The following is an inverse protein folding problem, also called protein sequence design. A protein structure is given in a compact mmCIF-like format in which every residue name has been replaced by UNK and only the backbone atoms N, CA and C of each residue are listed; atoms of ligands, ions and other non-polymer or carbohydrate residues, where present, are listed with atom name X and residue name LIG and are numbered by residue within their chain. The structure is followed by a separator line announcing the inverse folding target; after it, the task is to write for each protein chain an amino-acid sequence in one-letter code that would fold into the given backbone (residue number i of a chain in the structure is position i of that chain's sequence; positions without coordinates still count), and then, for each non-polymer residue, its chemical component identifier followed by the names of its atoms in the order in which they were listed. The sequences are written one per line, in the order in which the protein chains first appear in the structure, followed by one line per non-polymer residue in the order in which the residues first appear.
data_IF_788864080448
#
_entry.id   IF_788864080448
#
_cell.length_a   1.000
_cell.length_b   1.000
_cell.length_c   1.000
_cell.angle_alpha   90.00
_cell.angle_beta   90.00
_cell.angle_gamma   90.00
#
_symmetry.space_group_name_H-M   'P 1'
#
loop_
_entity.id
_entity.type
_entity.pdbx_description
1 polymer ?
#
# COMPACT_ATOMS: atom_id res chain seq x y z
N UNK A 1 -24.56 1.91 20.96
CA UNK A 1 -23.86 3.10 21.50
C UNK A 1 -22.14 3.04 20.63
N UNK A 2 -22.40 2.94 19.71
CA UNK A 2 -21.02 2.25 19.28
C UNK A 2 -21.45 2.90 17.74
N UNK A 3 -22.68 3.13 17.38
CA UNK A 3 -23.41 3.36 16.17
C UNK A 3 -22.42 4.80 15.43
N UNK A 4 -22.26 5.65 15.51
CA UNK A 4 -20.97 6.81 14.32
C UNK A 4 -20.00 6.92 14.83
N UNK A 5 -19.35 6.10 14.63
CA UNK A 5 -17.61 6.44 14.99
C UNK A 5 -16.80 6.34 13.37
N UNK A 6 -16.76 7.33 12.53
CA UNK A 6 -16.33 7.96 11.69
C UNK A 6 -14.65 7.63 11.77
N UNK A 7 -14.45 7.10 10.75
CA UNK A 7 -13.13 6.84 10.04
C UNK A 7 -12.65 7.30 9.16
N UNK A 8 -11.09 7.43 8.81
CA UNK A 8 -10.97 8.08 7.69
C UNK A 8 -9.48 7.38 7.53
N UNK A 9 -9.38 7.15 6.12
CA UNK A 9 -8.12 6.63 5.71
C UNK A 9 -7.55 7.54 4.46
N UNK A 10 -6.69 8.48 4.51
CA UNK A 10 -5.96 9.13 3.23
C UNK A 10 -5.32 8.83 2.47
N UNK A 11 -5.51 9.23 1.11
CA UNK A 11 -5.34 8.48 0.30
C UNK A 11 -3.75 8.15 0.07
N UNK A 12 -2.97 8.12 0.61
CA UNK A 12 -1.45 7.81 1.04
C UNK A 12 -1.30 7.03 1.58
N UNK A 13 -2.31 6.51 2.26
CA UNK A 13 -2.66 5.09 3.07
C UNK A 13 -3.42 3.96 2.49
N UNK A 14 -4.11 4.25 1.56
CA UNK A 14 -4.71 3.28 1.20
C UNK A 14 -4.41 2.11 0.55
N UNK A 15 -3.26 2.38 -0.40
CA UNK A 15 -2.15 0.89 -1.46
C UNK A 15 -0.65 1.51 -1.46
N UNK A 16 -0.05 0.65 -1.27
CA UNK A 16 1.60 0.77 -1.68
C UNK A 16 1.71 1.73 -2.98
N UNK A 17 1.26 1.03 -3.97
CA UNK A 17 0.79 1.11 -5.51
C UNK A 17 0.58 2.63 -5.28
N UNK A 18 1.43 3.47 -6.20
CA UNK A 18 0.50 5.25 -6.18
C UNK A 18 0.31 5.22 -7.66
N UNK A 19 -0.40 4.69 -8.30
CA UNK A 19 -1.02 4.37 -9.31
C UNK A 19 -2.37 4.52 -9.30
N UNK A 20 -2.78 3.26 -8.38
CA UNK A 20 -3.56 2.89 -8.23
C UNK A 20 -5.60 3.64 -7.86
N UNK A 21 -6.45 3.40 -8.14
CA UNK A 21 -7.70 4.26 -7.36
C UNK A 21 -8.17 3.38 -6.70
N UNK A 22 -8.89 4.74 -5.97
CA UNK A 22 -9.80 4.31 -4.30
C UNK A 22 -10.94 3.77 -4.76
N UNK A 23 -11.61 3.76 -6.08
CA UNK A 23 -12.71 2.84 -6.64
C UNK A 23 -12.40 0.94 -6.50
N UNK A 24 -11.08 1.03 -7.12
CA UNK A 24 -10.38 -0.36 -7.41
C UNK A 24 -10.36 -1.03 -6.18
N UNK A 25 -9.72 -0.44 -5.17
CA UNK A 25 -9.35 -0.79 -3.66
C UNK A 25 -10.01 -0.84 -2.86
N UNK A 26 -11.38 0.10 -2.69
CA UNK A 26 -12.03 -0.04 -1.59
C UNK A 26 -13.63 -0.05 -2.61
N UNK A 27 -14.32 -1.16 -2.17
CA UNK A 27 -16.03 -1.04 -2.63
C UNK A 27 -16.88 -1.08 -1.22
N UNK A 28 -18.18 -0.34 -1.51
CA UNK A 28 -19.29 0.37 -0.64
C UNK A 28 -19.75 -0.88 -0.10
N UNK A 29 -19.77 -1.03 1.13
CA UNK A 29 -20.52 -2.27 1.73
C UNK A 29 -19.18 -3.26 1.82
N UNK A 30 -18.01 -3.35 1.93
CA UNK A 30 -16.84 -4.61 1.65
C UNK A 30 -15.96 -3.75 2.79
N UNK A 31 -16.22 -4.99 3.60
CA UNK A 31 -15.21 -5.44 4.99
C UNK A 31 -13.71 -5.62 4.56
N UNK A 32 -13.44 -4.13 5.16
CA UNK A 32 -11.52 -4.26 4.91
C UNK A 32 -10.92 -4.24 6.37
N UNK A 33 -9.60 -4.55 6.11
CA UNK A 33 -8.87 -4.68 7.54
C UNK A 33 -8.40 -3.57 7.50
N UNK A 34 -8.00 -2.57 8.54
CA UNK A 34 -6.90 -1.13 8.83
C UNK A 34 -6.85 -1.30 9.87
N UNK A 35 -5.11 -0.57 10.26
CA UNK A 35 -4.85 -0.08 11.16
C UNK A 35 -5.24 1.10 11.66
N UNK A 36 -5.65 1.34 13.26
CA UNK A 36 -5.55 2.95 13.48
C UNK A 36 -4.05 3.27 13.90
N UNK A 37 -4.19 4.41 13.23
CA UNK A 37 -2.82 5.17 13.06
C UNK A 37 -3.36 5.94 14.70
N UNK A 38 -4.25 6.90 14.43
CA UNK A 38 -4.26 8.17 15.63
C UNK A 38 -5.87 7.93 15.69
N UNK A 39 -6.05 8.55 16.90
CA UNK A 39 -7.38 9.02 17.48
C UNK A 39 -7.29 10.24 17.83
N UNK A 40 -8.19 11.39 17.08
CA UNK A 40 -7.97 12.61 17.58
C UNK A 40 -9.15 13.29 18.44
N UNK A 41 -8.88 13.94 19.63
CA UNK A 41 -10.24 14.43 20.57
C UNK A 41 -11.49 14.64 20.19
N UNK A 42 -11.88 14.87 19.26
CA UNK A 42 -13.13 14.87 18.36
C UNK A 42 -13.63 13.66 18.07
N UNK A 43 -12.84 12.81 18.21
CA UNK A 43 -13.65 11.27 17.87
C UNK A 43 -13.48 10.98 16.37
N UNK A 44 -12.20 11.78 15.60
CA UNK A 44 -11.86 11.07 14.29
C UNK A 44 -10.71 10.27 14.50
N UNK A 45 -10.93 8.92 13.61
CA UNK A 45 -10.01 7.95 13.64
C UNK A 45 -9.06 8.02 11.93
N UNK A 46 -8.31 8.27 12.39
CA UNK A 46 -7.27 8.04 11.26
C UNK A 46 -6.38 5.92 11.02
N UNK A 47 -7.02 5.92 9.69
CA UNK A 47 -6.51 4.50 9.79
C UNK A 47 -5.74 4.57 8.19
N UNK A 48 -5.01 3.30 8.30
CA UNK A 48 -4.26 3.00 6.98
C UNK A 48 -4.59 1.75 6.83
N UNK A 49 -4.44 1.06 5.73
CA UNK A 49 -4.62 -0.22 5.34
C UNK A 49 -3.10 -0.37 4.76
N UNK A 50 -2.60 0.48 4.40
CA UNK A 50 -1.00 0.60 3.77
C UNK A 50 -0.23 -0.54 5.00
N UNK A 51 -0.28 -0.39 6.15
CA UNK A 51 -0.20 -0.86 7.45
C UNK A 51 -0.33 -2.16 7.93
N UNK A 52 -1.47 -2.59 7.36
CA UNK A 52 -2.03 -4.06 7.22
C UNK A 52 -1.07 -4.64 6.45
N UNK A 53 -1.29 -3.99 4.72
CA UNK A 53 -0.83 -4.77 3.77
C UNK A 53 0.75 -5.23 3.87
N UNK A 54 1.51 -5.95 3.67
CA UNK A 54 2.82 -6.27 3.52
C UNK A 54 3.21 -5.07 2.22
N UNK A 55 4.44 -5.21 2.89
CA UNK A 55 5.26 -3.71 2.20
C UNK A 55 5.84 -4.51 0.61
N UNK A 56 5.83 -4.24 -0.46
CA UNK A 56 6.59 -4.95 -1.38
C UNK A 56 7.67 -5.43 -1.67
N UNK A 57 8.43 -4.38 -0.95
CA UNK A 57 9.95 -3.79 -0.79
C UNK A 57 10.69 -5.27 0.32
N UNK A 58 9.61 -5.60 1.16
CA UNK A 58 10.62 -6.20 2.50
C UNK A 58 10.42 -7.68 1.72
N UNK A 59 9.25 -8.01 1.00
CA UNK A 59 10.00 -9.69 0.13
C UNK A 59 11.20 -9.60 -1.05
N UNK A 60 11.32 -8.15 -1.30
CA UNK A 60 12.60 -7.68 -2.19
C UNK A 60 13.88 -8.01 -1.48
N UNK A 61 13.95 -7.64 -0.12
CA UNK A 61 15.21 -7.98 -0.04
C UNK A 61 15.86 -9.16 0.50
N UNK A 62 14.72 -10.12 0.86
CA UNK A 62 15.10 -11.59 0.42
C UNK A 62 15.29 -12.32 -0.64
N UNK A 63 14.29 -11.65 -1.59
CA UNK A 63 14.60 -12.25 -3.27
C UNK A 63 16.04 -11.75 -3.69
N UNK A 64 16.11 -10.88 -3.48
CA UNK A 64 17.75 -10.14 -4.38
C UNK A 64 18.80 -9.49 -3.30
N UNK A 65 19.10 -10.39 -2.72
CA UNK A 65 20.06 -10.10 -1.49
C UNK A 65 21.32 -9.81 -2.83
N UNK A 66 22.87 -8.75 -1.95
CA UNK A 66 23.43 -8.24 -2.98
C UNK A 66 24.36 -9.47 -3.62
N UNK A 67 24.60 -9.32 -4.83
CA UNK A 67 25.63 -10.32 -5.54
C UNK A 67 24.85 -11.58 -5.76
N UNK A 68 23.34 -11.83 -5.83
CA UNK A 68 22.66 -12.77 -6.56
C UNK A 68 22.73 -12.61 -7.90
N UNK A 69 22.56 -13.10 -8.52
CA UNK A 69 21.89 -13.71 -10.14
C UNK A 69 20.67 -13.84 -10.33
N UNK A 70 19.94 -12.90 -10.81
CA UNK A 70 18.42 -13.30 -11.31
C UNK A 70 17.99 -13.03 -12.76
N UNK A 71 17.45 -13.79 -13.90
CA UNK A 71 17.04 -13.91 -14.67
C UNK A 71 15.42 -12.58 -14.51
N UNK A 72 15.49 -11.49 -15.40
CA UNK A 72 14.44 -10.58 -15.48
C UNK A 72 14.22 -10.23 -16.74
N UNK A 73 12.79 -9.91 -17.38
CA UNK A 73 12.68 -9.39 -18.63
C UNK A 73 12.46 -7.86 -19.03
N UNK A 74 13.33 -7.35 -19.84
CA UNK A 74 13.44 -6.41 -20.13
C UNK A 74 11.96 -5.54 -20.19
N UNK A 75 12.07 -4.36 -19.15
CA UNK A 75 10.58 -3.62 -19.69
C UNK A 75 10.73 -2.58 -20.16
N UNK A 76 12.10 -2.24 -20.27
CA UNK A 76 12.59 -0.79 -21.27
C UNK A 76 14.03 -0.62 -21.83
N UNK A 77 13.86 0.08 -23.21
CA UNK A 77 15.44 0.33 -23.64
C UNK A 77 15.28 1.35 -24.03
N UNK A 78 16.39 1.75 -23.36
CA UNK A 78 17.13 3.34 -23.60
C UNK A 78 18.71 3.42 -24.32
N UNK A 79 18.81 4.72 -24.89
CA UNK A 79 20.37 4.44 -25.48
C UNK A 79 21.05 4.45 -24.18
N UNK A 80 20.85 4.67 -22.75
CA UNK A 80 22.00 4.67 -21.74
C UNK A 80 21.77 3.60 -20.99
N UNK A 81 20.89 2.48 -21.32
CA UNK A 81 20.53 1.22 -21.14
C UNK A 81 19.17 0.77 -20.77
N UNK A 82 18.92 -0.76 -20.46
CA UNK A 82 17.83 -1.25 -20.27
C UNK A 82 17.50 -1.44 -18.86
N UNK A 83 15.97 -1.01 -18.65
CA UNK A 83 15.45 -1.21 -17.47
C UNK A 83 14.76 -2.73 -17.57
N UNK A 84 15.24 -3.88 -15.87
CA UNK A 84 14.96 -4.83 -16.26
C UNK A 84 14.07 -5.32 -14.58
#
# INVERSE_FOLDING_TARGET
DADNVEGLVHMTEASHDRGAKLSDIFKQGAEIEVKVLRIDEKGKIWLSRKAVTADPWDAVKEKYSVGSKHKGKVARIQPFGAFI
#
